data_IF_758994297479
#
_entry.id   IF_758994297479
#
_cell.length_a   1.000
_cell.length_b   1.000
_cell.length_c   1.000
_cell.angle_alpha   90.00
_cell.angle_beta   90.00
_cell.angle_gamma   90.00
#
_symmetry.space_group_name_H-M   'P 1'
#
loop_
_entity.id
_entity.type
_entity.pdbx_description
1 polymer ?
#
# COMPACT_ATOMS: atom_id res chain seq x y z
N UNK A 1 -28.66 0.58 3.24
CA UNK A 1 -27.94 -0.23 4.21
C UNK A 1 -26.09 0.28 4.21
N UNK A 2 -26.06 0.44 5.56
CA UNK A 2 -24.59 0.90 5.61
C UNK A 2 -23.65 -0.47 5.45
N UNK A 3 -22.90 -0.71 4.41
CA UNK A 3 -22.10 -1.70 4.33
C UNK A 3 -21.41 -2.03 5.57
N UNK A 4 -21.25 -2.63 5.98
CA UNK A 4 -20.75 -3.46 7.49
C UNK A 4 -18.89 -2.57 7.26
N UNK A 5 -18.63 -2.39 8.23
CA UNK A 5 -17.10 -2.24 8.40
C UNK A 5 -16.21 -3.22 7.86
N UNK A 6 -15.23 -2.76 6.50
CA UNK A 6 -14.57 -3.89 6.17
C UNK A 6 -13.48 -4.65 7.42
N UNK A 7 -13.44 -6.15 7.39
CA UNK A 7 -12.53 -6.77 8.14
C UNK A 7 -11.50 -7.35 7.60
N UNK A 8 -9.98 -6.89 7.95
CA UNK A 8 -9.09 -7.01 7.32
C UNK A 8 -8.23 -8.10 8.22
N UNK A 9 -8.70 -8.69 9.33
CA UNK A 9 -8.01 -9.60 9.98
C UNK A 9 -7.30 -10.95 9.41
N UNK A 10 -8.02 -11.23 7.94
CA UNK A 10 -7.25 -12.01 7.44
C UNK A 10 -6.56 -12.15 6.58
N UNK A 11 -5.64 -10.90 6.21
CA UNK A 11 -4.69 -10.43 5.95
C UNK A 11 -3.32 -9.64 6.80
N UNK A 12 -4.01 -9.01 7.76
CA UNK A 12 -3.21 -8.21 8.62
C UNK A 12 -2.71 -9.07 9.20
N UNK A 13 -1.18 -8.93 9.19
CA UNK A 13 -0.19 -9.45 10.34
C UNK A 13 0.58 -10.74 9.57
N UNK A 14 -0.06 -10.77 8.24
CA UNK A 14 0.46 -12.25 6.71
C UNK A 14 2.00 -11.28 6.17
N UNK A 15 2.18 -12.55 6.21
CA UNK A 15 3.87 -12.20 5.67
C UNK A 15 3.36 -12.13 4.02
N UNK A 16 3.93 -11.27 2.98
CA UNK A 16 3.67 -11.25 1.48
C UNK A 16 4.89 -11.13 1.20
N UNK A 17 4.94 -11.60 -0.63
CA UNK A 17 5.68 -10.99 -1.27
C UNK A 17 5.52 -10.48 -2.77
N UNK A 18 6.42 -9.64 -3.66
CA UNK A 18 5.92 -9.28 -4.43
C UNK A 18 6.81 -7.99 -4.97
N UNK A 19 6.44 -7.51 -6.28
CA UNK A 19 6.97 -6.71 -7.03
C UNK A 19 7.05 -5.23 -6.86
N UNK A 20 7.80 -4.85 -7.09
CA UNK A 20 7.99 -3.07 -7.48
C UNK A 20 8.60 -2.34 -8.26
N UNK A 21 6.69 -2.14 -8.98
CA UNK A 21 7.03 -1.21 -10.14
C UNK A 21 7.24 0.41 -10.25
N UNK A 22 7.28 0.82 -9.02
CA UNK A 22 7.25 2.22 -8.85
C UNK A 22 8.05 2.32 -7.70
N UNK A 23 9.40 2.24 -7.99
CA UNK A 23 10.51 2.57 -7.00
C UNK A 23 10.36 3.98 -6.55
N UNK A 24 11.01 3.80 -5.48
CA UNK A 24 11.20 5.40 -4.12
C UNK A 24 11.68 6.01 -4.85
N UNK A 25 10.88 7.34 -5.44
CA UNK A 25 12.35 8.53 -6.33
C UNK A 25 11.36 8.44 -7.79
N UNK A 26 11.13 7.47 -7.93
CA UNK A 26 10.17 7.16 -9.05
C UNK A 26 9.09 8.00 -9.78
N UNK A 27 8.87 8.75 -10.98
CA UNK A 27 8.15 9.64 -10.95
C UNK A 27 6.35 8.39 -11.69
N UNK A 28 5.17 9.53 -11.19
CA UNK A 28 4.27 8.54 -11.64
C UNK A 28 4.14 8.02 -13.59
N UNK A 29 4.06 7.09 -14.11
CA UNK A 29 4.32 6.83 -15.68
C UNK A 29 3.66 7.95 -16.62
N UNK A 30 2.27 8.01 -15.76
CA UNK A 30 1.02 8.96 -15.96
C UNK A 30 0.94 10.44 -15.30
N UNK A 31 1.31 10.84 -14.69
CA UNK A 31 1.74 11.95 -13.92
C UNK A 31 3.38 12.25 -14.22
N UNK A 32 4.20 12.99 -14.95
CA UNK A 32 5.81 12.83 -13.86
C UNK A 32 6.11 13.98 -12.69
N UNK A 33 5.26 14.66 -12.93
CA UNK A 33 5.15 15.88 -11.35
C UNK A 33 4.82 15.12 -10.41
N UNK A 34 4.32 14.09 -10.25
CA UNK A 34 4.21 12.92 -8.94
C UNK A 34 5.04 12.17 -8.77
N UNK A 35 5.93 11.89 -7.39
CA UNK A 35 7.14 11.34 -7.12
C UNK A 35 6.32 10.48 -5.95
N UNK A 36 6.87 8.91 -5.85
CA UNK A 36 6.74 8.31 -5.06
C UNK A 36 7.51 8.32 -3.94
N UNK A 37 6.85 8.52 -2.87
CA UNK A 37 7.91 9.03 -1.43
C UNK A 37 8.15 7.55 -0.83
N UNK A 38 7.59 6.62 -1.12
CA UNK A 38 7.92 5.22 -0.98
C UNK A 38 7.90 4.42 -2.04
N UNK A 39 8.41 2.95 -1.65
CA UNK A 39 8.13 1.93 -2.81
C UNK A 39 7.01 1.64 -2.94
N UNK A 40 6.62 1.49 -3.94
CA UNK A 40 5.38 0.75 -4.41
C UNK A 40 5.36 -0.49 -5.22
N UNK A 41 4.12 -0.61 -5.43
CA UNK A 41 4.29 -2.35 -5.82
C UNK A 41 2.89 -3.37 -6.09
N UNK A 42 2.96 -4.38 -6.22
CA UNK A 42 1.90 -5.20 -5.92
C UNK A 42 2.64 -6.66 -5.31
N UNK A 43 1.68 -7.37 -5.22
CA UNK A 43 1.19 -8.69 -4.51
C UNK A 43 1.74 -9.54 -5.85
N UNK A 44 2.77 -10.65 -5.11
CA UNK A 44 2.69 -11.59 -6.86
C UNK A 44 1.44 -12.42 -6.53
N UNK A 45 1.06 -13.07 -7.26
CA UNK A 45 -0.38 -14.04 -7.64
C UNK A 45 -1.36 -13.07 -6.80
N UNK A 46 -2.30 -12.14 -6.06
CA UNK A 46 -2.69 -11.78 -5.72
C UNK A 46 -3.49 -11.09 -6.46
N UNK A 47 -4.99 -11.11 -6.34
CA UNK A 47 -5.61 -10.09 -7.84
C UNK A 47 -6.39 -9.40 -6.19
N UNK A 48 -6.93 -7.98 -6.44
CA UNK A 48 -7.84 -7.30 -5.76
C UNK A 48 -9.17 -7.32 -6.88
N UNK A 49 -10.04 -6.32 -6.24
CA UNK A 49 -11.48 -6.60 -6.94
C UNK A 49 -11.30 -5.97 -8.59
N UNK A 50 -10.54 -5.10 -8.90
CA UNK A 50 -10.34 -4.25 -10.03
C UNK A 50 -9.85 -5.48 -11.03
N UNK A 51 -9.37 -6.89 -10.56
CA UNK A 51 -8.55 -7.75 -11.58
C UNK A 51 -7.35 -7.75 -11.71
N UNK A 52 -6.52 -6.59 -10.98
CA UNK A 52 -5.15 -6.72 -11.29
C UNK A 52 -4.84 -7.26 -9.79
N UNK A 53 -3.58 -7.18 -9.63
CA UNK A 53 -2.15 -8.24 -8.61
C UNK A 53 -2.68 -6.72 -7.42
N UNK A 54 -3.19 -7.13 -6.60
CA UNK A 54 -3.19 -6.32 -5.09
C UNK A 54 -1.98 -5.27 -4.54
N UNK A 55 -2.22 -3.79 -4.75
CA UNK A 55 -1.20 -2.53 -4.82
C UNK A 55 -0.97 -2.97 -3.20
N UNK A 56 0.20 -2.53 -2.90
CA UNK A 56 1.35 -2.27 -1.78
C UNK A 56 1.91 -0.96 -1.80
N UNK A 57 2.05 -0.46 -0.25
CA UNK A 57 3.29 0.48 -0.25
C UNK A 57 4.11 -0.19 1.05
N UNK A 58 5.13 0.40 0.78
CA UNK A 58 6.38 -0.34 1.59
C UNK A 58 7.04 0.65 2.43
N UNK A 59 7.06 0.33 3.77
CA UNK A 59 7.74 0.89 4.91
C UNK A 59 9.00 -0.12 5.15
N UNK A 60 9.70 0.70 5.84
CA UNK A 60 11.12 -0.13 6.67
C UNK A 60 12.28 0.06 5.12
N UNK A 61 12.21 1.00 4.16
CA UNK A 61 13.93 1.43 3.86
C UNK A 61 13.21 2.72 3.43
N UNK A 62 14.86 3.05 3.10
CA UNK A 62 15.31 4.34 2.32
C UNK A 62 15.49 3.94 1.00
N UNK A 63 15.71 3.03 0.03
CA UNK A 63 16.04 2.54 -0.83
C UNK A 63 15.25 2.04 -2.07
N UNK A 64 15.00 2.61 -3.06
CA UNK A 64 14.46 1.58 -4.27
C UNK A 64 14.66 -0.03 -4.39
N UNK A 65 13.44 -0.10 -4.29
CA UNK A 65 13.69 -1.70 -4.42
C UNK A 65 13.02 -2.73 -6.02
N UNK A 66 13.28 -4.02 -5.93
CA UNK A 66 12.83 -4.50 -7.45
C UNK A 66 11.73 -5.45 -6.77
N UNK A 67 11.79 -5.94 -5.73
CA UNK A 67 11.07 -7.15 -5.11
C UNK A 67 11.25 -6.98 -3.44
N UNK A 68 9.97 -7.63 -2.78
CA UNK A 68 9.99 -7.51 -2.01
C UNK A 68 9.37 -8.41 -0.98
N UNK A 69 9.82 -9.04 0.26
CA UNK A 69 9.16 -9.57 1.16
C UNK A 69 9.00 -8.61 2.62
N UNK A 70 7.77 -9.09 2.84
CA UNK A 70 7.37 -8.23 4.05
C UNK A 70 5.88 -8.71 4.92
N UNK A 71 6.00 -7.63 6.17
CA UNK A 71 4.35 -8.20 6.99
C UNK A 71 3.34 -7.14 6.90
N UNK A 72 2.24 -7.67 6.46
CA UNK A 72 1.28 -6.42 6.04
C UNK A 72 0.63 -6.05 7.15
N UNK A 73 0.81 -4.90 7.37
CA UNK A 73 0.59 -4.13 9.07
C UNK A 73 -0.54 -3.26 8.88
N UNK A 74 -1.18 -2.49 7.80
CA UNK A 74 -2.15 -1.90 7.79
C UNK A 74 -3.00 -2.07 6.69
N UNK A 75 -4.28 -1.62 6.27
CA UNK A 75 -4.94 -1.71 4.76
C UNK A 75 -5.90 0.20 5.16
N UNK A 76 -5.19 0.60 4.02
CA UNK A 76 -5.70 2.15 3.29
C UNK A 76 -7.27 1.04 2.71
N UNK A 77 -7.96 1.75 3.23
CA UNK A 77 -9.57 1.31 2.35
C UNK A 77 -10.01 2.50 1.39
N UNK A 78 -9.98 2.53 0.67
CA UNK A 78 -10.77 3.79 -0.20
C UNK A 78 -12.02 3.51 -0.25
N UNK A 79 -12.80 4.81 -0.13
CA UNK A 79 -14.70 4.56 -0.20
C UNK A 79 -15.02 4.77 -1.52
N UNK A 80 -14.30 5.49 -2.56
CA UNK A 80 -14.46 5.94 -3.75
C UNK A 80 -13.59 5.33 -5.04
N UNK A 81 -12.99 4.36 -4.66
CA UNK A 81 -12.05 3.72 -5.69
C UNK A 81 -12.49 1.90 -5.10
N UNK A 82 -12.43 0.60 -6.15
CA UNK A 82 -12.78 -0.53 -5.96
C UNK A 82 -11.59 -1.64 -5.00
N UNK A 83 -10.29 -0.89 -5.29
CA UNK A 83 -9.13 -1.59 -4.77
C UNK A 83 -8.39 -0.59 -3.12
N UNK A 84 -8.33 -1.69 -2.37
CA UNK A 84 -7.74 -1.39 -1.21
C UNK A 84 -6.21 -1.33 -1.32
N UNK A 85 -5.55 -0.57 -0.55
CA UNK A 85 -4.52 -0.45 -0.36
C UNK A 85 -3.64 -1.36 0.34
N UNK A 86 -2.46 -2.64 0.82
CA UNK A 86 -2.19 -2.79 1.68
C UNK A 86 -0.44 -1.57 1.87
N UNK A 87 -0.33 -1.87 3.18
CA UNK A 87 1.15 -1.30 3.91
C UNK A 87 1.49 -2.63 4.53
N UNK A 88 3.00 -2.41 3.64
CA UNK A 88 3.95 -3.51 4.32
C UNK A 88 4.77 -3.25 4.91
N UNK A 89 5.48 -3.66 6.03
CA UNK A 89 6.91 -3.44 6.85
C UNK A 89 7.72 -3.86 6.23
N UNK A 90 8.91 -4.17 5.93
CA UNK A 90 9.99 -5.16 5.41
C UNK A 90 10.70 -5.26 6.84
N UNK A 91 10.90 -4.30 7.97
CA UNK A 91 11.56 -4.71 8.97
C UNK A 91 11.10 -5.07 10.36
N UNK A 92 9.18 -5.24 10.02
CA UNK A 92 8.74 -6.04 10.96
C UNK A 92 8.81 -4.95 12.07
N UNK A 93 9.49 -3.11 12.14
CA UNK A 93 8.94 -2.54 12.81
C UNK A 93 7.68 -2.00 13.27
N UNK A 94 7.33 -1.62 13.81
CA UNK A 94 5.75 -0.63 14.13
C UNK A 94 5.86 0.84 13.67
N UNK A 95 5.14 0.36 12.83
CA UNK A 95 4.99 2.13 11.89
C UNK A 95 3.75 2.65 12.30
N UNK A 96 3.88 4.27 12.99
CA UNK A 96 2.43 4.31 13.13
C UNK A 96 1.70 4.89 11.98
N UNK A 97 0.20 4.92 11.97
CA UNK A 97 -0.78 5.99 11.80
C UNK A 97 -0.62 6.98 10.97
N UNK A 98 0.09 7.92 11.63
CA UNK A 98 0.52 9.42 11.58
C UNK A 98 1.58 9.15 10.27
N UNK A 99 2.26 8.33 10.60
CA UNK A 99 3.66 8.23 9.92
C UNK A 99 3.25 7.10 8.36
N UNK A 100 2.18 6.52 8.54
CA UNK A 100 1.69 5.72 6.84
C UNK A 100 0.95 7.04 6.54
N UNK A 101 -0.09 7.47 6.78
CA UNK A 101 -0.68 8.47 6.27
C UNK A 101 -0.17 9.92 5.90
N UNK A 102 1.04 9.78 6.58
CA UNK A 102 1.81 11.18 6.23
C UNK A 102 2.67 11.02 4.50
N UNK A 103 3.30 9.38 4.86
CA UNK A 103 4.28 9.02 3.34
C UNK A 103 3.62 8.92 2.16
N UNK A 104 1.86 8.02 2.49
CA UNK A 104 1.21 7.54 1.39
C UNK A 104 0.52 9.08 0.84
N UNK A 105 0.24 9.93 1.78
CA UNK A 105 0.07 11.31 1.03
C UNK A 105 -0.09 11.70 -0.59
N UNK A 106 0.86 11.43 -0.86
CA UNK A 106 1.63 12.36 -1.77
C UNK A 106 0.26 11.41 -2.75
N UNK A 107 -0.33 10.57 -2.80
CA UNK A 107 -1.26 9.62 -3.75
C UNK A 107 -2.48 9.79 -2.94
N UNK A 108 -2.46 9.46 -1.86
CA UNK A 108 -3.69 9.23 -1.36
C UNK A 108 -5.13 10.76 -0.93
N UNK A 109 -4.21 11.52 -1.11
CA UNK A 109 -4.62 12.97 -1.26
C UNK A 109 -5.53 13.61 -2.20
N UNK A 110 -5.89 12.22 -3.27
CA UNK A 110 -6.64 12.06 -4.40
C UNK A 110 -7.90 11.32 -3.65
N UNK A 111 -7.98 10.31 -3.32
CA UNK A 111 -8.90 9.13 -2.71
C UNK A 111 -9.40 10.04 -0.97
N UNK A 112 -10.61 8.76 -1.32
CA UNK A 112 -11.21 9.33 0.21
C UNK A 112 -11.12 7.67 1.08
N UNK A 113 -10.67 7.92 1.73
CA UNK A 113 -10.27 6.37 2.38
C UNK A 113 -10.07 6.47 3.96
N UNK A 114 -9.81 5.22 5.18
CA UNK A 114 -9.35 5.16 6.16
C UNK A 114 -9.07 4.03 6.37
N UNK A 115 -7.63 4.18 7.14
CA UNK A 115 -6.64 3.46 7.64
C UNK A 115 -6.94 2.12 8.30
N UNK A 116 -7.12 1.12 8.48
CA UNK A 116 -7.54 0.36 9.26
C UNK A 116 -6.12 -0.78 10.00
N UNK A 117 -5.96 -0.93 10.88
CA UNK A 117 -4.54 -1.49 11.47
C UNK A 117 -4.89 -2.84 12.51
#
# INVERSE_FOLDING_TARGET
MEAGEPDYGHIIGKVVRGTVDRPLGSSHPNHPEMVYLVNYGYVDDVFADDGTEQDVYLFGTDKPLKKFEGKVIAVWHRFDDVEDKWIVSLDGENVTAEKILGDISFQEQYFYGKLYM
#
